data_IF_302615555613
#
_entry.id   IF_302615555613
#
_cell.length_a   1.000
_cell.length_b   1.000
_cell.length_c   1.000
_cell.angle_alpha   90.00
_cell.angle_beta   90.00
_cell.angle_gamma   90.00
#
_symmetry.space_group_name_H-M   'P 1'
#
loop_
_entity.id
_entity.type
_entity.pdbx_description
1 polymer ?
#
# COMPACT_ATOMS: atom_id res chain seq x y z
N UNK A 1 3.16 21.00 65.83
CA UNK A 1 4.17 21.98 64.72
C UNK A 1 5.05 20.12 63.52
N UNK A 2 3.84 21.26 62.68
CA UNK A 2 4.05 20.03 61.75
C UNK A 2 5.20 20.27 60.59
N UNK A 3 6.66 19.84 60.72
CA UNK A 3 7.47 19.48 59.83
C UNK A 3 6.96 18.39 58.52
N UNK A 4 6.48 19.50 57.21
CA UNK A 4 6.44 18.96 56.15
C UNK A 4 7.84 18.94 55.62
N UNK A 5 8.64 18.31 56.30
CA UNK A 5 9.73 18.04 55.59
C UNK A 5 10.14 18.38 53.73
N UNK A 6 11.10 19.23 53.27
CA UNK A 6 11.00 19.52 52.07
C UNK A 6 11.33 18.86 51.42
N UNK A 7 11.67 17.05 51.43
CA UNK A 7 11.57 15.97 50.60
C UNK A 7 9.72 15.25 50.07
N UNK A 8 8.98 15.48 50.94
CA UNK A 8 7.57 15.69 50.61
C UNK A 8 7.06 16.46 49.54
N UNK A 9 7.15 17.43 49.57
CA UNK A 9 6.98 18.53 48.37
C UNK A 9 8.01 18.57 47.16
N UNK A 10 9.12 17.82 47.25
CA UNK A 10 9.75 16.91 46.11
C UNK A 10 8.95 16.07 45.23
N UNK A 11 8.53 15.07 46.26
CA UNK A 11 8.31 13.74 45.87
C UNK A 11 6.79 14.47 45.02
N UNK A 12 5.65 15.04 45.29
CA UNK A 12 4.77 15.25 44.64
C UNK A 12 5.09 16.42 43.29
N UNK A 13 5.98 16.93 43.42
CA UNK A 13 6.49 17.76 41.93
C UNK A 13 7.15 16.83 41.09
N UNK A 14 7.74 15.33 41.46
CA UNK A 14 8.15 14.49 40.49
C UNK A 14 6.74 13.67 40.00
N UNK A 15 5.97 13.28 40.92
CA UNK A 15 5.00 12.44 40.88
C UNK A 15 3.95 13.35 39.64
N UNK A 16 3.72 14.44 40.13
CA UNK A 16 2.82 15.24 38.97
C UNK A 16 3.67 15.31 37.80
N UNK A 17 4.94 15.82 37.39
CA UNK A 17 5.73 16.07 36.06
C UNK A 17 5.58 14.31 35.31
N UNK A 18 5.78 13.22 36.46
CA UNK A 18 5.32 12.02 35.62
C UNK A 18 4.21 11.92 35.29
N UNK A 19 3.19 12.03 36.01
CA UNK A 19 1.79 12.02 35.16
C UNK A 19 1.76 12.85 33.80
N UNK A 20 2.41 13.99 34.26
CA UNK A 20 2.13 14.77 32.88
C UNK A 20 2.73 14.07 31.54
N UNK A 21 4.04 13.37 31.58
CA UNK A 21 4.76 13.16 30.88
C UNK A 21 4.08 11.57 30.14
N UNK A 22 3.36 11.11 31.36
CA UNK A 22 2.57 9.83 30.78
C UNK A 22 0.97 10.23 29.90
N UNK A 23 0.71 11.28 30.48
CA UNK A 23 -0.55 12.05 29.86
C UNK A 23 -0.45 12.05 28.71
N UNK A 24 1.01 13.25 28.41
CA UNK A 24 1.57 13.40 27.18
C UNK A 24 1.91 12.31 25.93
N UNK A 25 2.26 10.96 26.85
CA UNK A 25 2.68 10.21 25.75
C UNK A 25 1.52 9.26 25.47
N UNK A 26 0.39 9.00 26.01
CA UNK A 26 -0.92 8.52 26.10
C UNK A 26 -1.23 9.10 25.04
N UNK A 27 -1.53 10.48 24.92
CA UNK A 27 -1.98 11.74 23.99
C UNK A 27 -1.66 11.13 22.52
N UNK A 28 -0.31 11.07 22.01
CA UNK A 28 0.68 11.04 21.07
C UNK A 28 0.38 9.87 20.35
N UNK A 29 0.14 8.66 21.20
CA UNK A 29 -0.23 6.97 20.22
C UNK A 29 -1.23 7.35 19.49
N UNK A 30 -1.21 6.52 17.98
CA UNK A 30 -2.32 6.28 17.37
C UNK A 30 -4.01 5.57 17.96
N UNK A 31 -4.87 6.31 17.78
CA UNK A 31 -6.06 5.89 17.99
C UNK A 31 -6.60 4.67 16.96
N UNK A 32 -5.99 4.65 16.11
CA UNK A 32 -6.55 3.75 14.91
C UNK A 32 -5.22 2.84 14.70
N UNK A 33 -5.53 1.55 14.60
CA UNK A 33 -4.81 0.29 13.97
C UNK A 33 -4.42 0.87 12.81
N UNK A 34 -3.09 0.38 12.34
CA UNK A 34 -2.50 0.81 10.82
C UNK A 34 -3.49 -0.20 9.83
N UNK A 35 -3.30 -0.01 8.50
CA UNK A 35 -3.86 -0.77 7.53
C UNK A 35 -3.19 -2.21 7.43
N UNK A 36 -4.30 -2.79 7.23
CA UNK A 36 -3.69 -4.33 6.89
C UNK A 36 -3.33 -4.63 5.26
N UNK A 37 -2.12 -4.20 5.30
CA UNK A 37 -1.19 -4.21 4.08
C UNK A 37 -0.51 -5.68 3.51
N UNK A 38 -0.97 -6.39 4.65
CA UNK A 38 -0.67 -7.71 4.47
C UNK A 38 -1.80 -8.68 4.23
N UNK A 39 -3.09 -8.55 4.14
CA UNK A 39 -4.40 -8.81 3.19
C UNK A 39 -4.55 -8.39 2.10
N UNK A 40 -3.97 -7.09 1.67
CA UNK A 40 -3.64 -6.46 0.31
C UNK A 40 -2.54 -7.41 -0.64
N UNK A 41 -1.41 -7.66 -0.06
CA UNK A 41 -0.22 -8.28 -0.12
C UNK A 41 -1.23 -9.66 -0.74
N UNK A 42 -1.81 -10.84 -0.05
CA UNK A 42 -2.45 -12.25 0.16
C UNK A 42 -3.10 -11.91 -1.59
N UNK A 43 -3.53 -10.90 -1.87
CA UNK A 43 -4.89 -11.03 -2.53
C UNK A 43 -3.93 -10.81 -3.79
N UNK A 44 -3.19 -9.57 -4.01
CA UNK A 44 -2.24 -10.11 -5.21
C UNK A 44 -1.62 -10.89 -5.58
N UNK A 45 -0.86 -11.26 -4.57
CA UNK A 45 -0.37 -12.76 -4.32
C UNK A 45 -0.89 -14.36 -5.37
N UNK A 46 -2.24 -14.19 -4.68
CA UNK A 46 -3.16 -15.02 -5.05
C UNK A 46 -3.54 -15.32 -6.68
N UNK A 47 -3.80 -13.55 -7.37
CA UNK A 47 -3.98 -13.47 -7.93
C UNK A 47 -2.72 -13.61 -9.23
N UNK A 48 -1.47 -13.07 -8.62
CA UNK A 48 -0.68 -13.25 -9.43
C UNK A 48 -0.01 -14.88 -9.35
N UNK A 49 -0.55 -15.95 -8.41
CA UNK A 49 0.15 -17.20 -8.63
C UNK A 49 -0.94 -17.80 -9.48
N UNK A 50 -2.33 -17.39 -10.11
CA UNK A 50 -3.42 -18.27 -10.60
C UNK A 50 -2.40 -18.82 -12.23
N UNK A 51 -2.81 -19.71 -12.03
CA UNK A 51 -2.31 -20.27 -13.52
C UNK A 51 -3.16 -19.99 -14.93
N UNK A 52 -4.24 -19.33 -14.84
CA UNK A 52 -4.55 -18.97 -15.81
C UNK A 52 -5.46 -17.20 -15.76
N UNK A 53 -5.96 -16.42 -16.67
CA UNK A 53 -5.78 -15.18 -16.27
C UNK A 53 -7.20 -14.62 -14.95
N UNK A 54 -6.49 -14.33 -14.07
CA UNK A 54 -7.50 -13.98 -12.98
C UNK A 54 -7.71 -12.40 -12.47
N UNK A 55 -8.74 -11.89 -12.07
CA UNK A 55 -8.91 -10.56 -11.83
C UNK A 55 -9.14 -10.76 -9.96
N UNK A 56 -9.06 -9.88 -9.34
CA UNK A 56 -9.34 -9.76 -7.59
C UNK A 56 -9.41 -8.21 -7.13
N UNK A 57 -10.04 -7.71 -6.66
CA UNK A 57 -10.24 -6.75 -6.05
C UNK A 57 -9.70 -7.27 -4.48
N UNK A 58 -9.72 -5.80 -3.78
CA UNK A 58 -9.52 -5.82 -2.12
C UNK A 58 -10.27 -4.58 -2.06
N UNK A 59 -10.56 -4.22 -1.37
CA UNK A 59 -11.49 -2.82 -0.58
C UNK A 59 -10.18 -2.64 0.73
N UNK A 60 -9.55 -1.13 0.13
CA UNK A 60 -8.75 -0.64 1.05
C UNK A 60 -9.14 0.05 2.04
N UNK A 61 -8.56 0.31 3.25
CA UNK A 61 -8.34 1.01 4.43
C UNK A 61 -7.52 1.95 4.91
N UNK A 62 -7.27 3.02 4.11
CA UNK A 62 -6.11 3.49 3.58
C UNK A 62 -6.46 5.02 3.17
N UNK A 63 -5.22 6.24 3.26
CA UNK A 63 -5.80 7.19 2.73
C UNK A 63 -4.56 7.80 1.50
N UNK A 64 -3.29 6.82 1.56
CA UNK A 64 -2.47 6.96 0.82
C UNK A 64 -1.59 5.08 0.48
N UNK A 65 -1.52 5.22 -0.95
CA UNK A 65 -0.62 3.74 -1.18
C UNK A 65 0.47 4.33 -1.79
N UNK A 66 1.18 3.51 -2.27
CA UNK A 66 2.65 3.05 -2.44
C UNK A 66 2.65 1.82 -3.35
N UNK A 67 2.53 1.84 -4.66
CA UNK A 67 2.70 0.61 -5.61
C UNK A 67 4.18 0.55 -6.04
N UNK A 68 4.45 -0.45 -5.70
CA UNK A 68 6.56 -0.74 -6.29
C UNK A 68 6.18 -2.84 -7.36
N UNK A 69 7.20 -2.96 -7.46
CA UNK A 69 7.33 -4.07 -8.28
C UNK A 69 6.50 -4.99 -7.20
N UNK A 70 7.61 -5.13 -6.43
CA UNK A 70 7.50 -6.19 -4.74
C UNK A 70 6.85 -5.79 -3.88
N UNK A 71 6.64 -4.47 -3.80
CA UNK A 71 6.18 -4.02 -2.45
C UNK A 71 4.97 -2.84 -2.64
N UNK A 72 4.29 -3.37 -1.36
CA UNK A 72 3.02 -2.63 -1.56
C UNK A 72 3.31 -1.64 0.19
N UNK A 73 3.00 -0.73 0.04
CA UNK A 73 2.24 0.63 1.36
C UNK A 73 1.67 1.04 0.98
N UNK A 74 0.99 1.08 2.42
CA UNK A 74 -0.32 1.80 2.87
C UNK A 74 -0.25 2.80 4.12
N UNK A 75 -0.82 3.58 3.88
CA UNK A 75 -0.62 4.72 4.85
C UNK A 75 -2.18 5.23 5.20
N UNK A 76 -2.58 5.34 6.78
CA UNK A 76 -3.54 6.05 7.00
C UNK A 76 -3.43 6.95 8.34
N UNK A 77 -4.15 7.52 9.11
CA UNK A 77 -4.07 7.61 10.68
C UNK A 77 -3.29 7.40 11.41
N UNK A 78 -4.02 5.51 11.69
CA UNK A 78 -3.38 4.48 12.50
C UNK A 78 -1.64 4.21 11.96
N UNK A 79 -1.38 4.78 11.04
CA UNK A 79 0.19 4.33 10.48
C UNK A 79 0.42 4.24 9.27
N UNK A 80 1.97 3.68 9.13
CA UNK A 80 1.93 3.10 7.79
C UNK A 80 2.28 1.56 8.02
N UNK A 81 1.92 0.70 7.35
CA UNK A 81 2.11 -0.88 6.63
C UNK A 81 2.53 -1.00 5.10
N UNK A 82 3.20 -2.01 5.58
CA UNK A 82 3.77 -2.77 4.26
C UNK A 82 3.88 -4.01 3.93
N UNK A 83 3.64 -4.72 2.64
CA UNK A 83 3.90 -5.64 2.23
C UNK A 83 4.61 -6.36 1.45
N UNK A 84 5.32 -7.31 1.59
CA UNK A 84 6.24 -7.26 -0.03
C UNK A 84 5.46 -8.72 -0.88
N UNK A 85 5.54 -8.68 -1.94
CA UNK A 85 4.64 -9.47 -2.67
C UNK A 85 5.69 -10.66 -3.66
N UNK A 86 4.97 -12.17 -3.31
CA UNK A 86 5.77 -13.24 -2.83
C UNK A 86 5.93 -13.60 -4.41
N UNK A 87 4.94 -13.40 -5.09
CA UNK A 87 4.32 -13.31 -6.79
C UNK A 87 4.85 -12.23 -7.55
N UNK A 88 5.83 -11.68 -7.45
CA UNK A 88 6.69 -10.70 -8.39
C UNK A 88 7.51 -10.70 -9.19
N UNK A 89 7.49 -9.68 -10.21
CA UNK A 89 7.37 -8.27 -10.30
C UNK A 89 5.90 -8.19 -10.77
N UNK A 90 4.86 -7.59 -10.18
CA UNK A 90 4.26 -6.61 -10.76
C UNK A 90 4.09 -5.47 -11.19
N UNK A 91 2.97 -5.02 -12.24
CA UNK A 91 3.44 -4.31 -12.73
C UNK A 91 2.04 -2.42 -12.35
N UNK A 92 2.66 -2.13 -11.23
CA UNK A 92 1.72 -0.73 -11.17
C UNK A 92 1.48 -0.13 -12.21
N UNK A 93 -0.35 -0.06 -12.61
CA UNK A 93 -0.30 1.09 -13.63
C UNK A 93 -0.66 2.13 -13.28
N UNK A 94 -0.17 3.44 -14.12
CA UNK A 94 -0.07 4.53 -14.02
C UNK A 94 -1.36 5.48 -13.80
N UNK A 95 -1.49 6.24 -12.96
CA UNK A 95 -2.63 6.66 -12.51
C UNK A 95 -3.49 7.70 -13.71
N UNK A 96 -2.43 7.80 -14.95
CA UNK A 96 -3.12 8.52 -16.09
C UNK A 96 -4.01 8.24 -16.85
N UNK A 97 -4.62 8.56 -17.87
CA UNK A 97 -5.24 7.41 -18.64
C UNK A 97 -4.62 6.88 -19.98
N UNK A 98 -3.91 5.89 -19.83
CA UNK A 98 -3.08 4.70 -20.54
C UNK A 98 -3.73 3.79 -20.24
N UNK A 99 -3.45 2.80 -21.93
CA UNK A 99 -3.97 1.77 -22.56
C UNK A 99 -3.41 0.55 -21.65
N UNK A 100 -2.69 0.75 -20.71
CA UNK A 100 -2.21 -0.70 -19.55
C UNK A 100 -3.69 -0.44 -18.26
N UNK A 101 -4.58 0.69 -18.25
CA UNK A 101 -5.08 0.86 -17.27
C UNK A 101 -6.42 0.50 -18.25
N UNK A 102 -6.73 0.59 -19.46
CA UNK A 102 -7.78 0.25 -20.12
C UNK A 102 -7.44 -1.50 -19.93
N UNK A 103 -6.54 -2.11 -20.13
CA UNK A 103 -6.38 -3.84 -19.69
C UNK A 103 -6.76 -3.84 -19.15
N UNK A 104 -6.13 -3.32 -17.49
CA UNK A 104 -6.55 -3.82 -15.86
C UNK A 104 -8.26 -3.52 -16.18
N UNK A 105 -8.81 -2.58 -16.22
CA UNK A 105 -10.40 -2.66 -16.60
C UNK A 105 -10.75 -3.18 -17.40
N UNK A 106 -10.60 -4.14 -18.45
CA UNK A 106 -10.71 -5.51 -18.83
C UNK A 106 -10.99 -5.27 -20.36
N UNK A 107 -10.61 -4.22 -21.00
CA UNK A 107 -10.08 -4.22 -22.06
C UNK A 107 -9.32 -5.36 -22.92
N UNK A 108 -9.26 -6.05 -23.79
CA UNK A 108 -7.84 -7.39 -24.51
C UNK A 108 -7.28 -5.91 -25.20
N UNK A 109 -6.04 -6.87 -24.48
CA UNK A 109 -4.74 -6.56 -24.90
C UNK A 109 -4.39 -6.24 -25.88
N UNK A 110 -5.09 -6.57 -27.16
CA UNK A 110 -5.28 -6.49 -28.57
C UNK A 110 -5.90 -5.52 -29.13
N UNK A 111 -6.98 -4.81 -28.43
CA UNK A 111 -7.29 -3.84 -28.60
C UNK A 111 -6.77 -2.39 -28.05
N UNK A 112 -6.56 -2.55 -26.78
CA UNK A 112 -5.49 -1.01 -25.96
C UNK A 112 -4.18 -1.21 -26.97
N UNK A 113 -3.60 -2.08 -27.52
CA UNK A 113 -2.16 -2.00 -28.19
C UNK A 113 -1.95 -2.82 -29.83
N UNK A 114 -0.77 -1.88 -30.12
CA UNK A 114 -1.27 -2.46 -31.80
C UNK A 114 -0.20 -3.91 -31.83
N UNK A 115 0.45 -4.15 -31.00
CA UNK A 115 1.42 -5.17 -30.92
C UNK A 115 1.18 -5.68 -29.85
N UNK A 116 2.14 -7.18 -29.47
CA UNK A 116 2.84 -7.57 -28.56
C UNK A 116 3.90 -6.88 -27.84
N UNK A 117 4.94 -6.54 -28.95
CA UNK A 117 6.21 -6.10 -28.09
C UNK A 117 5.56 -4.25 -28.20
N UNK A 118 4.41 -3.74 -28.33
CA UNK A 118 4.39 -2.32 -27.78
C UNK A 118 3.71 -2.64 -25.78
N UNK A 119 2.24 -3.67 -26.21
CA UNK A 119 2.50 -3.83 -24.71
C UNK A 119 3.40 -4.37 -23.73
N UNK A 120 4.40 -5.14 -24.41
CA UNK A 120 5.34 -5.44 -23.30
C UNK A 120 6.16 -3.91 -23.11
N UNK A 121 6.77 -3.06 -24.13
CA UNK A 121 7.02 -2.21 -23.82
C UNK A 121 6.57 -0.63 -22.67
N UNK A 122 5.34 -0.94 -22.83
CA UNK A 122 4.53 -0.28 -21.77
C UNK A 122 4.56 -0.70 -20.42
N UNK A 123 4.54 -2.17 -20.23
CA UNK A 123 4.91 -3.12 -18.81
C UNK A 123 6.05 -2.97 -18.24
N UNK A 124 7.62 -2.65 -19.17
CA UNK A 124 8.78 -2.26 -18.54
C UNK A 124 9.18 -1.03 -18.63
N UNK A 125 7.83 -0.19 -18.73
CA UNK A 125 8.25 1.61 -18.71
C UNK A 125 7.30 1.82 -16.97
N UNK A 126 6.46 1.24 -17.38
CA UNK A 126 5.26 1.18 -16.09
C UNK A 126 6.16 0.77 -14.79
N UNK A 127 6.91 -0.85 -15.13
CA UNK A 127 7.67 -1.32 -13.91
C UNK A 127 9.57 -0.12 -13.74
N UNK A 128 9.78 0.67 -14.24
CA UNK A 128 11.09 1.32 -14.30
C UNK A 128 10.36 2.22 -13.85
N UNK A 129 9.06 3.43 -13.80
CA UNK A 129 8.84 4.27 -13.35
C UNK A 129 8.52 3.81 -11.78
N UNK A 130 7.83 2.45 -11.20
CA UNK A 130 7.06 2.03 -9.94
C UNK A 130 8.12 2.17 -9.20
N UNK A 131 10.03 2.07 -9.75
CA UNK A 131 10.78 2.08 -8.75
C UNK A 131 10.98 3.39 -7.84
N UNK A 132 10.59 4.75 -8.36
CA UNK A 132 10.07 5.86 -7.62
C UNK A 132 9.12 6.36 -6.86
N UNK A 133 8.09 5.33 -6.67
CA UNK A 133 6.89 5.81 -6.92
C UNK A 133 6.69 6.63 -5.69
N UNK A 134 5.85 7.93 -5.71
CA UNK A 134 5.62 8.45 -4.57
C UNK A 134 4.46 7.75 -3.97
N UNK A 135 3.96 8.43 -2.54
CA UNK A 135 2.40 8.04 -1.70
C UNK A 135 1.30 8.91 -2.70
N UNK A 136 0.62 8.05 -3.53
CA UNK A 136 -0.50 8.90 -3.95
C UNK A 136 -1.86 8.75 -3.12
N UNK A 137 -2.48 9.65 -3.11
CA UNK A 137 -4.25 9.05 -2.63
C UNK A 137 -5.03 8.11 -3.29
N UNK A 138 -5.59 6.98 -2.60
CA UNK A 138 -6.25 5.81 -2.79
C UNK A 138 -7.87 5.86 -3.42
N UNK A 139 -7.92 5.31 -3.84
CA UNK A 139 -9.34 5.15 -4.57
C UNK A 139 -9.96 4.00 -3.63
N UNK A 140 -10.80 3.39 -3.05
CA UNK A 140 -11.32 2.69 -2.14
C UNK A 140 -10.89 1.13 -2.19
N UNK A 141 -10.64 1.13 -3.45
CA UNK A 141 -10.67 -0.43 -3.74
C UNK A 141 -8.98 -1.14 -4.52
N UNK A 142 -8.37 -1.75 -4.48
CA UNK A 142 -7.31 -1.84 -4.98
C UNK A 142 -8.37 -3.28 -6.41
N UNK A 143 -7.37 -3.05 -7.68
CA UNK A 143 -7.73 -3.78 -8.31
C UNK A 143 -6.58 -4.60 -8.86
N UNK A 144 -6.45 -5.87 -9.37
CA UNK A 144 -5.29 -6.79 -9.59
C UNK A 144 -5.43 -7.16 -10.50
N UNK A 145 -5.19 -7.61 -11.92
CA UNK A 145 -5.37 -8.31 -12.98
C UNK A 145 -4.16 -9.27 -13.69
N UNK A 146 -4.44 -10.52 -13.58
CA UNK A 146 -2.99 -11.31 -14.47
C UNK A 146 -3.40 -11.86 -16.01
N UNK A 147 -2.85 -12.05 -16.71
CA UNK A 147 -3.02 -12.11 -17.92
C UNK A 147 -1.95 -12.24 -19.07
N UNK A 148 -2.12 -13.27 -20.18
CA UNK A 148 -0.91 -13.23 -20.57
C UNK A 148 -1.56 -12.82 -22.38
N UNK A 149 -0.70 -12.23 -23.00
CA UNK A 149 -0.71 -12.00 -24.49
C UNK A 149 0.30 -12.20 -25.48
N UNK A 150 0.45 -13.37 -26.41
CA UNK A 150 1.75 -13.89 -27.22
C UNK A 150 2.71 -13.85 -26.30
N UNK A 151 2.68 -14.33 -25.42
CA UNK A 151 3.82 -14.79 -24.24
C UNK A 151 4.52 -14.03 -23.60
N UNK A 152 3.89 -12.61 -23.36
CA UNK A 152 4.03 -11.85 -22.42
C UNK A 152 3.45 -12.11 -21.11
N UNK A 153 3.63 -12.55 -19.98
CA UNK A 153 3.06 -12.64 -18.82
C UNK A 153 2.86 -11.29 -18.01
N UNK A 154 2.21 -11.03 -17.76
CA UNK A 154 1.83 -9.95 -17.19
C UNK A 154 1.29 -9.92 -15.12
N UNK A 155 0.94 -9.27 -14.65
CA UNK A 155 0.13 -9.04 -13.23
C UNK A 155 -0.02 -7.23 -13.18
N UNK A 156 -1.25 -6.95 -13.59
CA UNK A 156 -1.69 -4.97 -13.54
C UNK A 156 -1.88 -4.96 -12.13
N UNK A 157 -1.50 -3.89 -11.10
CA UNK A 157 -2.23 -3.57 -10.49
C UNK A 157 -2.81 -2.19 -10.48
N UNK A 158 -3.74 -1.49 -9.72
CA UNK A 158 -4.31 -0.23 -9.10
C UNK A 158 -5.08 -0.08 -7.94
N UNK A 159 -4.72 1.11 -7.94
CA UNK A 159 -5.73 1.72 -6.43
C UNK A 159 -6.24 3.12 -6.42
#
# INVERSE_FOLDING_TARGET
>A
MFDLTLDAWYGWIGLSLAGVALVGAATGLPTAPPPDAGAVGATVDRVAAAEYAATGEHPLDADEIRLRTRRIGLRSDGGTAHATLSFGPVTPVPADESPLRDVLYGTPPERAFDSPEAFRQAVVEARADAGDAPWRPVDRTLIVRRLSWEGVDVVLVDA
#
